data_IF_028046002694
#
_entry.id   IF_028046002694
#
_cell.length_a   1.000
_cell.length_b   1.000
_cell.length_c   1.000
_cell.angle_alpha   90.00
_cell.angle_beta   90.00
_cell.angle_gamma   90.00
#
_symmetry.space_group_name_H-M   'P 1'
#
loop_
_entity.id
_entity.type
_entity.pdbx_description
1 polymer ?
#
# COMPACT_ATOMS: atom_id res chain seq x y z
N UNK A 1 -16.92 -14.27 -18.15
CA UNK A 1 -15.21 -13.19 -18.04
C UNK A 1 -14.38 -14.00 -18.31
N UNK A 2 -13.91 -13.40 -19.32
CA UNK A 2 -12.84 -14.37 -20.29
C UNK A 2 -11.71 -14.97 -19.33
N UNK A 3 -10.83 -15.81 -20.14
CA UNK A 3 -9.74 -15.99 -19.28
C UNK A 3 -8.73 -14.82 -19.80
N UNK A 4 -8.86 -14.60 -20.58
CA UNK A 4 -7.76 -13.35 -21.00
C UNK A 4 -8.19 -11.69 -20.15
N UNK A 5 -9.10 -11.52 -19.35
CA UNK A 5 -9.65 -10.26 -18.81
C UNK A 5 -9.09 -11.11 -17.66
N UNK A 6 -9.36 -12.09 -17.31
CA UNK A 6 -8.64 -12.77 -15.75
C UNK A 6 -7.53 -12.65 -15.38
N UNK A 7 -6.76 -13.11 -16.41
CA UNK A 7 -4.94 -12.71 -16.71
C UNK A 7 -4.79 -11.25 -16.25
N UNK A 8 -5.71 -10.62 -17.03
CA UNK A 8 -5.13 -8.81 -17.12
C UNK A 8 -5.68 -8.46 -15.35
N UNK A 9 -6.36 -8.95 -14.84
CA UNK A 9 -6.69 -8.76 -13.44
C UNK A 9 -5.79 -9.24 -12.59
N UNK A 10 -5.19 -10.63 -12.63
CA UNK A 10 -4.25 -11.05 -12.15
C UNK A 10 -2.98 -10.17 -11.94
N UNK A 11 -2.47 -9.90 -13.44
CA UNK A 11 -1.43 -8.57 -13.54
C UNK A 11 -1.63 -7.09 -13.01
N UNK A 12 -2.86 -6.50 -12.87
CA UNK A 12 -3.33 -5.28 -11.73
C UNK A 12 -3.60 -5.68 -10.50
N UNK A 13 -3.55 -6.70 -10.09
CA UNK A 13 -3.89 -7.13 -8.79
C UNK A 13 -2.39 -7.83 -8.19
N UNK A 14 -1.39 -7.92 -8.98
CA UNK A 14 0.06 -8.36 -8.56
C UNK A 14 0.56 -6.68 -8.34
N UNK A 15 0.42 -5.60 -9.22
CA UNK A 15 0.78 -4.38 -8.81
C UNK A 15 -0.02 -3.67 -8.04
N UNK A 16 -1.10 -3.81 -7.30
CA UNK A 16 -1.04 -3.31 -6.64
C UNK A 16 -0.90 -4.05 -5.09
N UNK A 17 -1.04 -5.36 -4.88
CA UNK A 17 -0.01 -6.13 -4.14
C UNK A 17 1.05 -5.35 -4.17
N UNK A 18 1.86 -5.39 -4.39
CA UNK A 18 3.25 -4.99 -4.79
C UNK A 18 3.80 -3.52 -4.43
N UNK A 19 2.71 -2.83 -4.55
CA UNK A 19 2.79 -1.23 -3.87
C UNK A 19 2.11 -1.29 -2.94
N UNK A 20 1.18 -1.86 -2.26
CA UNK A 20 0.81 -2.22 -0.89
C UNK A 20 1.64 -2.62 0.09
N UNK A 21 2.62 -3.99 -0.50
CA UNK A 21 3.76 -3.98 0.52
C UNK A 21 4.59 -3.18 0.67
N UNK A 22 4.84 -2.44 -0.71
CA UNK A 22 5.82 -1.79 -0.51
C UNK A 22 5.58 -0.18 0.60
N UNK A 23 4.41 0.14 0.60
CA UNK A 23 3.74 0.86 1.77
C UNK A 23 3.46 0.38 3.01
N UNK A 24 3.17 -0.94 2.95
CA UNK A 24 3.39 -1.32 4.69
C UNK A 24 4.78 -1.27 5.39
N UNK A 25 5.87 -2.20 4.62
CA UNK A 25 7.23 -2.41 5.37
C UNK A 25 7.81 -1.23 5.09
N UNK A 26 7.76 -0.62 4.30
CA UNK A 26 8.60 1.04 4.20
C UNK A 26 7.43 2.18 4.69
N UNK A 27 6.39 1.94 5.75
CA UNK A 27 5.64 3.45 5.68
C UNK A 27 6.51 4.17 7.27
N UNK A 28 7.44 3.37 8.01
CA UNK A 28 8.40 4.17 8.92
C UNK A 28 9.15 5.17 7.84
N UNK A 29 10.04 4.63 6.91
CA UNK A 29 10.90 5.42 6.53
C UNK A 29 10.31 6.49 5.03
N UNK A 30 9.04 6.22 4.88
CA UNK A 30 8.39 7.48 3.96
C UNK A 30 7.80 8.35 5.29
N UNK A 31 7.40 7.43 6.60
CA UNK A 31 6.90 8.89 7.35
C UNK A 31 8.18 9.73 7.85
N UNK A 32 9.07 9.09 7.98
CA UNK A 32 10.24 9.81 8.61
C UNK A 32 10.66 10.87 7.65
N UNK A 33 11.02 10.30 6.22
CA UNK A 33 11.01 11.28 5.39
C UNK A 33 10.71 12.43 4.85
N UNK A 34 8.72 12.00 5.10
CA UNK A 34 7.92 13.14 5.30
C UNK A 34 7.51 13.92 6.13
N UNK A 35 8.00 13.71 7.69
CA UNK A 35 8.01 14.68 8.77
C UNK A 35 9.07 15.55 9.09
N UNK A 36 10.96 14.92 8.33
CA UNK A 36 11.82 15.86 7.97
C UNK A 36 11.81 16.88 7.09
N UNK A 37 11.44 16.68 5.78
CA UNK A 37 10.82 17.58 4.87
C UNK A 37 10.08 19.12 5.60
N UNK A 38 8.76 18.34 6.32
CA UNK A 38 8.10 19.17 7.24
C UNK A 38 8.89 20.11 8.08
N UNK A 39 9.67 19.72 8.59
CA UNK A 39 10.06 20.42 9.46
C UNK A 39 11.08 21.49 8.60
N UNK A 40 12.13 21.17 8.10
CA UNK A 40 12.74 22.14 7.21
C UNK A 40 12.47 22.85 6.28
N UNK A 41 10.61 22.72 6.00
CA UNK A 41 10.09 23.59 5.23
C UNK A 41 9.48 24.80 6.53
N UNK A 42 9.26 24.32 7.82
CA UNK A 42 8.62 25.14 8.93
C UNK A 42 9.60 25.64 9.46
N UNK A 43 10.89 25.75 9.45
CA UNK A 43 11.89 26.26 10.15
C UNK A 43 11.92 25.74 11.61
N UNK A 44 11.61 24.76 12.06
CA UNK A 44 11.72 23.55 12.86
C UNK A 44 10.44 23.60 13.42
N UNK A 45 10.62 22.68 14.53
CA UNK A 45 9.45 21.61 15.24
C UNK A 45 10.28 21.26 16.63
N UNK A 46 9.14 21.13 17.66
CA UNK A 46 9.26 21.25 19.08
C UNK A 46 9.35 19.34 18.78
N UNK A 47 10.65 18.90 19.50
CA UNK A 47 10.44 17.13 19.84
C UNK A 47 9.07 16.85 19.52
N UNK A 48 8.38 16.74 20.73
CA UNK A 48 6.48 16.83 21.01
C UNK A 48 5.63 16.53 19.87
N UNK A 49 5.68 17.59 18.82
CA UNK A 49 5.55 17.69 17.40
C UNK A 49 5.64 16.95 16.59
N UNK A 50 6.91 16.56 16.47
CA UNK A 50 7.75 16.06 15.68
C UNK A 50 7.58 14.63 15.57
N UNK A 51 7.33 13.95 17.01
CA UNK A 51 6.60 12.54 16.81
C UNK A 51 5.52 12.52 16.36
N UNK A 52 4.55 13.22 17.01
CA UNK A 52 3.25 13.06 16.32
C UNK A 52 3.17 13.07 14.55
N UNK A 53 3.87 13.92 14.14
CA UNK A 53 3.77 13.97 12.86
C UNK A 53 4.39 13.14 12.36
N UNK A 54 5.46 11.99 12.80
CA UNK A 54 5.85 11.13 12.32
C UNK A 54 5.24 9.71 11.94
N UNK A 55 4.57 9.85 13.91
CA UNK A 55 3.53 8.60 14.20
C UNK A 55 2.18 8.93 13.00
N UNK A 56 1.74 10.09 12.81
CA UNK A 56 0.75 10.69 12.23
C UNK A 56 1.01 9.74 10.42
N UNK A 57 1.69 10.05 10.18
CA UNK A 57 2.92 9.85 8.67
C UNK A 57 2.32 8.50 8.04
N UNK A 58 2.96 7.82 9.45
CA UNK A 58 3.55 6.41 9.24
C UNK A 58 2.44 5.60 9.37
N UNK A 59 1.49 5.60 10.33
CA UNK A 59 -0.05 5.25 10.20
C UNK A 59 -0.84 5.04 9.28
N UNK A 60 -0.73 6.73 8.57
CA UNK A 60 -1.16 6.43 7.21
C UNK A 60 -0.71 5.34 6.33
N UNK A 61 0.15 5.57 6.22
CA UNK A 61 0.87 4.80 5.20
C UNK A 61 0.90 3.17 5.57
N UNK A 62 1.03 3.09 6.83
CA UNK A 62 0.74 1.76 7.50
C UNK A 62 -0.68 0.95 6.95
N UNK A 63 -1.81 2.30 6.99
CA UNK A 63 -3.33 1.50 6.81
C UNK A 63 -3.29 1.68 5.27
N UNK A 64 -2.94 2.46 5.17
CA UNK A 64 -3.02 2.66 3.34
C UNK A 64 -2.19 1.58 2.78
N UNK A 65 -1.17 1.05 2.94
CA UNK A 65 -0.47 -0.02 2.68
C UNK A 65 -1.03 -1.26 2.67
N UNK A 66 -1.51 -1.23 3.85
CA UNK A 66 -2.25 -3.11 4.85
C UNK A 66 -3.88 -3.00 3.94
N UNK A 67 -4.39 -1.71 3.43
CA UNK A 67 -5.60 -1.74 2.66
C UNK A 67 -5.32 -2.42 0.92
N UNK A 68 -4.49 -1.53 0.73
CA UNK A 68 -4.10 -1.89 -1.04
C UNK A 68 -3.49 -3.87 -1.14
N UNK A 69 -3.04 -4.07 0.33
CA UNK A 69 -1.89 -5.43 0.08
C UNK A 69 -3.36 -6.22 -0.13
N UNK A 70 -4.01 -6.13 1.54
CA UNK A 70 -5.10 -6.78 1.49
C UNK A 70 -6.42 -7.10 -0.23
N UNK A 71 -6.37 -5.34 -0.47
CA UNK A 71 -7.53 -5.56 -1.89
C UNK A 71 -6.96 -6.43 -2.94
N UNK A 72 -5.47 -6.34 -2.95
CA UNK A 72 -4.55 -7.03 -4.53
C UNK A 72 -4.50 -8.49 -4.03
N UNK A 73 -4.47 -8.78 -2.55
CA UNK A 73 -4.30 -10.29 -2.67
C UNK A 73 -5.55 -11.07 -2.87
N UNK A 74 -6.75 -10.26 -2.10
CA UNK A 74 -7.94 -10.84 -2.35
C UNK A 74 -8.47 -10.72 -3.92
N UNK A 75 -8.33 -9.56 -4.22
CA UNK A 75 -8.58 -9.64 -6.02
C UNK A 75 -7.79 -10.80 -6.92
N UNK A 76 -6.38 -11.46 -6.58
CA UNK A 76 -5.79 -12.48 -7.33
C UNK A 76 -6.08 -13.53 -6.49
N UNK A 77 -6.83 -13.88 -4.89
CA UNK A 77 -7.59 -14.99 -5.30
C UNK A 77 -8.68 -15.36 -5.78
N UNK A 78 -9.70 -14.18 -5.95
CA UNK A 78 -10.82 -14.12 -6.52
C UNK A 78 -10.39 -14.86 -7.76
N UNK A 79 -9.53 -13.93 -8.34
CA UNK A 79 -9.40 -14.15 -10.26
C UNK A 79 -8.77 -15.60 -10.36
N UNK A 80 -7.92 -16.30 -10.14
CA UNK A 80 -7.40 -17.43 -9.64
C UNK A 80 -7.94 -18.56 -9.48
N UNK A 81 -8.87 -18.28 -8.91
CA UNK A 81 -10.45 -19.36 -8.02
C UNK A 81 -10.93 -19.26 -9.33
N UNK A 82 -11.97 -17.99 -10.46
CA UNK A 82 -12.27 -17.78 -11.24
C UNK A 82 -11.64 -18.60 -12.80
N UNK A 83 -10.59 -18.60 -12.92
CA UNK A 83 -9.82 -19.32 -13.57
C UNK A 83 -9.68 -20.75 -13.54
N UNK A 84 -9.45 -21.04 -12.12
CA UNK A 84 -9.58 -22.36 -12.32
C UNK A 84 -10.46 -23.18 -12.17
N UNK A 85 -11.81 -22.40 -12.25
CA UNK A 85 -13.51 -23.27 -12.10
C UNK A 85 -13.81 -22.88 -13.71
N UNK A 86 -13.34 -22.30 -14.00
CA UNK A 86 -13.67 -22.21 -16.04
C UNK A 86 -13.30 -23.47 -16.57
N UNK A 87 -14.39 -23.76 -16.47
CA UNK A 87 -14.75 -25.48 -17.58
C UNK A 87 -14.85 -24.74 -18.61
N UNK A 88 -13.66 -25.18 -19.80
CA UNK A 88 -13.89 -24.94 -20.92
C UNK A 88 -15.06 -25.81 -21.51
#
# INVERSE_FOLDING_TARGET
MTKNKLKGLVSLGSVITAIGFILLFFSVDIGLSLAEYRIVTQGGMDTSQYLIVIEGYTNNFLAAGSILFGIGISTIIFAYYKILNINE
#
